data_IF_061238716207
#
_entry.id   IF_061238716207
#
_cell.length_a   1.000
_cell.length_b   1.000
_cell.length_c   1.000
_cell.angle_alpha   90.00
_cell.angle_beta   90.00
_cell.angle_gamma   90.00
#
_symmetry.space_group_name_H-M   'P 1'
#
loop_
_entity.id
_entity.type
_entity.pdbx_description
1 polymer ?
#
# COMPACT_ATOMS: atom_id res chain seq x y z
N UNK A 1 4.80 14.66 -17.28
CA UNK A 1 4.72 13.41 -17.06
C UNK A 1 3.62 12.71 -16.03
N UNK A 2 2.71 11.56 -15.89
CA UNK A 2 1.77 11.17 -14.76
C UNK A 2 2.42 10.15 -14.03
N UNK A 3 2.10 9.82 -12.73
CA UNK A 3 2.65 8.91 -12.39
C UNK A 3 1.38 8.02 -11.61
N UNK A 4 1.40 6.80 -11.48
CA UNK A 4 0.62 5.63 -10.78
C UNK A 4 0.40 5.74 -9.15
N UNK A 5 -0.08 6.06 -8.65
CA UNK A 5 -0.24 5.55 -7.08
C UNK A 5 -1.21 5.05 -6.67
N UNK A 6 -1.03 3.37 -6.45
CA UNK A 6 -1.98 2.67 -5.90
C UNK A 6 -2.34 2.42 -4.43
N UNK A 7 -3.27 2.79 -3.88
CA UNK A 7 -3.63 2.53 -2.67
C UNK A 7 -3.84 1.01 -2.41
N UNK A 8 -3.24 0.03 -1.36
CA UNK A 8 -2.96 -1.31 -0.80
C UNK A 8 -3.39 -0.88 0.38
N UNK A 9 -3.98 -2.26 1.21
CA UNK A 9 -3.74 -2.79 2.23
C UNK A 9 -2.78 -3.50 3.25
N UNK A 10 -2.41 -3.82 2.83
CA UNK A 10 -1.08 -4.20 3.31
C UNK A 10 0.40 -5.50 1.79
N UNK A 11 1.34 -6.36 2.58
CA UNK A 11 1.81 -6.93 2.00
C UNK A 11 1.69 -7.66 0.16
N UNK A 12 0.17 -8.51 0.50
CA UNK A 12 -0.08 -9.35 -0.51
C UNK A 12 -0.21 -8.20 -2.05
N UNK A 13 -1.30 -6.83 -1.32
CA UNK A 13 -2.17 -6.27 -2.62
C UNK A 13 -0.51 -5.37 -2.94
N UNK A 14 0.61 -4.77 -1.73
CA UNK A 14 2.09 -4.50 -2.63
C UNK A 14 2.53 -4.90 -3.44
N UNK A 15 2.88 -6.23 -3.23
CA UNK A 15 3.45 -7.08 -3.96
C UNK A 15 2.99 -7.20 -5.59
N UNK A 16 1.24 -7.66 -5.51
CA UNK A 16 0.31 -7.23 -7.11
C UNK A 16 0.80 -5.95 -7.85
N UNK A 17 0.92 -4.99 -6.56
CA UNK A 17 1.19 -3.42 -7.65
C UNK A 17 2.13 -2.82 -7.79
N UNK A 18 3.30 -3.78 -7.52
CA UNK A 18 4.88 -3.25 -7.64
C UNK A 18 5.05 -4.12 -8.84
N UNK A 19 4.40 -5.33 -9.08
CA UNK A 19 4.58 -6.15 -10.26
C UNK A 19 4.02 -5.56 -10.97
N UNK A 20 2.70 -4.79 -10.80
CA UNK A 20 1.80 -3.91 -12.05
C UNK A 20 2.67 -2.97 -12.40
N UNK A 21 3.65 -2.47 -12.06
CA UNK A 21 4.46 -1.19 -12.40
C UNK A 21 3.52 0.04 -11.88
N UNK A 22 3.50 -0.25 -10.33
CA UNK A 22 2.69 1.51 -9.76
C UNK A 22 4.42 2.04 -9.28
N UNK A 23 4.05 3.63 -10.02
CA UNK A 23 5.25 4.49 -9.04
C UNK A 23 5.12 4.78 -7.90
N UNK A 24 4.37 4.58 -6.86
CA UNK A 24 3.90 4.78 -5.62
C UNK A 24 2.56 3.80 -5.06
N UNK A 25 3.41 3.01 -4.11
CA UNK A 25 2.44 2.33 -3.32
C UNK A 25 2.09 3.15 -1.48
N UNK A 26 0.59 3.14 -1.55
CA UNK A 26 0.36 3.76 -0.43
C UNK A 26 -0.47 3.03 0.75
N UNK A 27 -0.06 2.64 1.76
CA UNK A 27 -0.82 1.79 2.48
C UNK A 27 -1.99 2.43 3.51
N UNK A 28 -3.10 2.09 2.93
CA UNK A 28 -3.98 2.60 4.18
C UNK A 28 -5.01 1.35 4.57
N UNK A 29 -5.72 1.90 5.72
CA UNK A 29 -6.70 1.45 6.30
C UNK A 29 -8.52 1.96 6.16
N UNK A 30 -9.03 1.36 5.07
CA UNK A 30 -10.16 2.22 5.16
C UNK A 30 -10.90 1.79 5.89
N UNK A 31 -11.08 0.51 6.82
CA UNK A 31 -11.92 0.96 8.19
C UNK A 31 -11.24 1.96 9.04
N UNK A 32 -10.35 3.06 8.85
CA UNK A 32 -10.25 3.73 9.61
C UNK A 32 -10.51 4.70 9.13
N UNK A 33 -11.13 4.68 8.17
CA UNK A 33 -11.71 6.05 7.03
C UNK A 33 -10.55 6.25 6.13
N UNK A 34 -11.37 7.43 4.49
CA UNK A 34 -10.99 7.33 3.48
C UNK A 34 -9.28 7.28 3.24
N UNK A 35 -8.74 7.95 4.37
CA UNK A 35 -7.32 8.04 4.46
C UNK A 35 -6.47 7.54 5.93
N UNK A 36 -7.32 6.37 6.41
CA UNK A 36 -7.02 5.46 7.85
C UNK A 36 -5.54 5.19 7.66
N UNK A 37 -4.49 5.36 8.51
CA UNK A 37 -3.31 4.67 8.95
C UNK A 37 -3.36 3.04 8.89
N UNK A 38 -2.88 2.46 8.59
CA UNK A 38 -2.46 1.08 8.69
C UNK A 38 -2.01 1.40 10.23
N UNK A 39 -1.76 0.16 10.81
CA UNK A 39 -0.96 -0.56 12.36
C UNK A 39 0.98 -0.08 11.40
N UNK A 40 1.52 -0.18 12.22
CA UNK A 40 2.92 -0.30 12.14
C UNK A 40 3.38 -1.70 12.21
N UNK A 41 2.42 -2.90 12.79
CA UNK A 41 3.07 -4.19 12.39
C UNK A 41 2.65 -4.61 10.99
N UNK A 42 1.61 -4.16 10.29
CA UNK A 42 0.97 -3.94 8.51
C UNK A 42 1.89 -3.49 7.58
N UNK A 43 2.45 -1.94 8.17
CA UNK A 43 4.07 -1.01 7.56
C UNK A 43 5.06 -1.83 7.65
N UNK A 44 5.30 -3.13 8.52
CA UNK A 44 6.75 -3.57 8.65
C UNK A 44 6.64 -4.78 7.94
N UNK A 45 5.45 -5.34 7.77
CA UNK A 45 5.20 -6.66 7.45
C UNK A 45 5.10 -6.16 5.98
N UNK A 46 5.19 -5.37 5.35
CA UNK A 46 4.46 -4.97 3.73
C UNK A 46 6.14 -4.48 3.42
N UNK A 47 6.98 -3.57 4.62
CA UNK A 47 8.59 -3.28 4.08
C UNK A 47 9.55 -4.81 4.00
N UNK A 48 8.88 -5.12 4.16
CA UNK A 48 9.87 -6.70 4.90
C UNK A 48 9.70 -7.81 3.36
N UNK A 49 8.56 -7.62 2.41
CA UNK A 49 8.09 -8.50 1.84
C UNK A 49 9.41 -7.74 0.78
#
# INVERSE_FOLDING_TARGET
MIRLLASVTGPEEAEIVIEGGADLVDLKDPAQGALGAVSPAVLNATLRA
#
